data_IF_885276060247
#
_entry.id   IF_885276060247
#
_cell.length_a   1.000
_cell.length_b   1.000
_cell.length_c   1.000
_cell.angle_alpha   90.00
_cell.angle_beta   90.00
_cell.angle_gamma   90.00
#
_symmetry.space_group_name_H-M   'P 1'
#
loop_
_entity.id
_entity.type
_entity.pdbx_description
1 polymer ?
#
# COMPACT_ATOMS: atom_id res chain seq x y z
N UNK A 1 -5.98 -31.38 -19.61
CA UNK A 1 -6.02 -29.99 -19.27
C UNK A 1 -6.41 -29.79 -17.79
N UNK A 2 -6.29 -30.36 -16.99
CA UNK A 2 -6.07 -30.07 -15.50
C UNK A 2 -4.11 -29.70 -15.13
N UNK A 3 -3.62 -30.43 -15.95
CA UNK A 3 -2.15 -29.87 -15.54
C UNK A 3 -1.73 -28.44 -16.20
N UNK A 4 -2.66 -28.29 -17.13
CA UNK A 4 -2.01 -26.63 -17.73
C UNK A 4 -2.53 -25.83 -16.68
N UNK A 5 -3.47 -25.44 -16.22
CA UNK A 5 -4.09 -24.71 -15.29
C UNK A 5 -3.12 -24.73 -14.24
N UNK A 6 -2.14 -26.06 -13.86
CA UNK A 6 -1.69 -25.72 -12.46
C UNK A 6 -0.38 -25.24 -12.72
N UNK A 7 -0.05 -25.54 -14.33
CA UNK A 7 1.49 -25.35 -14.85
C UNK A 7 1.32 -23.61 -14.72
N UNK A 8 0.11 -22.93 -15.56
CA UNK A 8 0.05 -21.41 -15.62
C UNK A 8 -0.24 -20.90 -14.03
N UNK A 9 -0.73 -21.60 -12.59
CA UNK A 9 -0.79 -20.79 -11.61
C UNK A 9 0.40 -20.89 -10.80
N UNK A 10 1.30 -21.89 -11.30
CA UNK A 10 2.74 -21.77 -10.92
C UNK A 10 3.59 -20.93 -11.20
N UNK A 11 3.17 -21.16 -12.47
CA UNK A 11 3.95 -19.58 -13.49
C UNK A 11 3.74 -18.25 -13.20
N UNK A 12 2.53 -17.75 -12.76
CA UNK A 12 2.08 -16.81 -12.21
C UNK A 12 2.58 -16.67 -10.87
N UNK A 13 2.93 -17.68 -10.12
CA UNK A 13 4.10 -17.44 -8.63
C UNK A 13 4.72 -17.45 -8.89
N UNK A 14 5.83 -17.91 -9.88
CA UNK A 14 7.17 -17.25 -9.91
C UNK A 14 7.64 -16.14 -10.64
N UNK A 15 6.76 -15.13 -11.35
CA UNK A 15 6.73 -13.75 -11.80
C UNK A 15 7.35 -12.99 -10.75
N UNK A 16 7.19 -13.11 -9.73
CA UNK A 16 7.38 -12.10 -8.80
C UNK A 16 8.31 -12.32 -7.66
N UNK A 17 9.54 -12.48 -8.05
CA UNK A 17 10.65 -12.16 -7.33
C UNK A 17 10.92 -10.55 -7.21
N UNK A 18 11.12 -9.35 -6.35
CA UNK A 18 11.21 -8.01 -6.98
C UNK A 18 12.83 -8.39 -6.69
N UNK A 19 13.16 -7.93 -7.58
CA UNK A 19 15.24 -7.86 -7.54
C UNK A 19 15.17 -6.99 -6.74
N UNK A 20 15.79 -7.56 -5.10
CA UNK A 20 15.90 -7.27 -3.76
C UNK A 20 17.86 -6.65 -4.06
N UNK A 21 17.67 -4.98 -4.61
CA UNK A 21 19.12 -4.50 -5.32
C UNK A 21 18.61 -3.84 -3.81
N UNK A 22 19.90 -3.91 -2.87
CA UNK A 22 19.70 -2.81 -1.96
C UNK A 22 20.44 -1.33 -1.91
N UNK A 23 19.81 -0.60 -1.78
CA UNK A 23 19.65 0.60 -1.97
C UNK A 23 19.21 1.47 -1.04
N UNK A 24 20.14 2.98 -1.24
CA UNK A 24 19.73 3.49 0.10
C UNK A 24 18.25 4.27 0.46
N UNK A 25 17.17 4.47 -0.25
CA UNK A 25 15.68 4.35 -0.33
C UNK A 25 15.13 3.64 0.24
N UNK A 26 15.10 2.65 0.95
CA UNK A 26 14.57 1.14 0.81
C UNK A 26 13.92 1.29 2.82
N UNK A 27 12.97 0.74 2.76
CA UNK A 27 12.43 0.48 4.30
C UNK A 27 13.11 -0.63 5.02
N UNK A 28 13.21 -0.30 6.24
CA UNK A 28 14.08 -1.67 6.79
C UNK A 28 12.90 -2.39 7.72
N UNK A 29 13.14 -3.35 7.74
CA UNK A 29 12.61 -4.74 8.14
C UNK A 29 13.12 -5.21 9.47
N UNK A 30 14.28 -4.12 9.49
CA UNK A 30 14.65 -4.52 10.97
C UNK A 30 13.92 -4.73 12.10
N UNK A 31 12.88 -3.82 12.33
CA UNK A 31 11.89 -3.67 13.74
C UNK A 31 10.80 -2.82 12.98
N UNK A 32 9.56 -2.83 13.36
CA UNK A 32 8.55 -2.05 13.18
C UNK A 32 9.14 -0.40 13.45
N UNK A 33 9.89 -0.44 14.10
CA UNK A 33 10.03 0.77 14.50
C UNK A 33 10.97 1.60 13.25
N UNK A 34 11.84 0.65 13.02
CA UNK A 34 12.67 1.19 12.01
C UNK A 34 11.99 1.20 10.37
N UNK A 35 11.09 0.38 10.28
CA UNK A 35 10.34 0.49 9.08
C UNK A 35 9.58 1.54 9.13
N UNK A 36 9.05 2.40 10.08
CA UNK A 36 8.36 3.29 10.27
C UNK A 36 8.99 4.44 10.07
N UNK A 37 10.19 5.01 10.61
CA UNK A 37 11.60 5.23 10.58
C UNK A 37 11.77 5.73 8.96
N UNK A 38 11.94 4.37 8.45
CA UNK A 38 12.73 4.56 6.99
C UNK A 38 11.39 5.07 5.78
N UNK A 39 10.25 4.30 6.32
CA UNK A 39 9.09 5.10 5.46
C UNK A 39 9.03 6.60 5.73
N UNK A 40 8.73 7.12 6.88
CA UNK A 40 9.29 8.63 6.80
C UNK A 40 10.35 9.39 6.28
N UNK A 41 11.59 8.82 5.94
CA UNK A 41 12.52 9.02 5.11
C UNK A 41 12.27 8.75 3.59
N UNK A 42 11.57 8.27 3.64
CA UNK A 42 11.53 7.70 1.74
C UNK A 42 10.23 8.81 1.12
N UNK A 43 9.27 8.86 2.26
CA UNK A 43 8.53 9.88 1.86
C UNK A 43 8.93 11.53 1.79
N UNK A 44 9.78 11.57 1.98
CA UNK A 44 10.32 13.17 2.12
C UNK A 44 10.64 13.22 0.62
N UNK A 45 11.20 12.08 -0.34
CA UNK A 45 11.39 12.26 -1.97
C UNK A 45 10.21 12.35 -2.46
N UNK A 46 9.01 12.12 -1.96
CA UNK A 46 7.47 11.96 -2.99
C UNK A 46 6.63 13.12 -2.68
N UNK A 47 6.09 13.14 -4.14
CA UNK A 47 4.88 14.23 -3.72
C UNK A 47 4.16 14.37 -2.77
N UNK A 48 2.80 15.36 -2.63
CA UNK A 48 2.20 14.83 -1.74
C UNK A 48 1.13 13.90 -2.08
N UNK A 49 0.63 14.01 -3.48
CA UNK A 49 -0.42 12.68 -3.46
C UNK A 49 0.62 11.33 -3.56
N UNK A 50 1.69 11.01 -4.05
CA UNK A 50 2.64 10.24 -3.70
C UNK A 50 2.95 9.10 -2.60
N UNK A 51 2.62 10.44 -1.51
CA UNK A 51 2.91 10.21 -0.21
C UNK A 51 1.57 9.25 0.41
N UNK A 52 0.21 9.86 0.12
CA UNK A 52 -0.41 9.42 0.90
C UNK A 52 -1.03 7.91 0.18
N UNK A 53 -0.79 7.91 -1.19
CA UNK A 53 -0.82 6.65 -2.04
C UNK A 53 -0.19 5.57 -1.35
N UNK A 54 1.15 5.49 -0.81
CA UNK A 54 2.33 5.14 -0.08
C UNK A 54 1.78 4.79 1.62
N UNK A 55 1.62 5.84 2.30
CA UNK A 55 0.73 5.59 3.31
C UNK A 55 -0.11 4.57 3.79
N UNK A 56 -1.20 4.55 2.47
CA UNK A 56 -2.10 4.04 2.56
C UNK A 56 -1.61 2.63 2.01
N UNK A 57 -0.79 2.16 1.07
CA UNK A 57 -0.52 1.32 0.47
C UNK A 57 0.61 0.47 1.57
N UNK A 58 1.34 1.10 2.39
CA UNK A 58 2.02 0.45 3.77
C UNK A 58 1.30 -0.13 4.94
N UNK A 59 0.06 0.98 5.43
CA UNK A 59 -1.05 0.47 6.17
C UNK A 59 -1.70 -0.70 5.87
N UNK A 60 -2.13 -0.37 4.64
CA UNK A 60 -2.71 -1.98 3.94
C UNK A 60 -2.31 -3.23 4.53
N UNK A 61 -0.75 -3.34 3.35
CA UNK A 61 0.18 -4.37 3.50
C UNK A 61 0.32 -4.83 5.27
N UNK A 62 0.70 -3.67 6.35
CA UNK A 62 0.68 -4.08 7.23
C UNK A 62 -0.34 -4.36 8.04
N UNK A 63 -1.78 -4.55 7.63
CA UNK A 63 -2.47 -5.06 8.47
C UNK A 63 -2.88 -6.50 7.84
N UNK A 64 -2.63 -6.64 6.48
CA UNK A 64 -2.87 -7.95 5.42
C UNK A 64 -1.93 -8.90 6.31
N UNK A 65 -0.91 -8.41 6.02
CA UNK A 65 0.86 -9.51 6.83
C UNK A 65 0.22 -10.12 8.05
N UNK A 66 0.37 -8.47 8.76
CA UNK A 66 -0.02 -8.67 10.49
C UNK A 66 -1.42 -9.73 10.63
N UNK A 67 -2.31 -9.97 9.77
CA UNK A 67 -3.23 -11.29 10.04
C UNK A 67 -3.06 -12.29 9.31
N UNK A 68 -1.77 -12.52 8.09
CA UNK A 68 -1.32 -13.80 7.78
C UNK A 68 -0.38 -14.30 8.61
N UNK A 69 0.28 -13.30 9.43
CA UNK A 69 1.73 -14.46 9.75
C UNK A 69 2.35 -13.36 10.95
N UNK A 70 1.86 -12.21 11.69
CA UNK A 70 2.09 -11.16 12.30
C UNK A 70 3.33 -10.41 12.37
N UNK A 71 3.72 -9.54 12.92
CA UNK A 71 4.52 -8.32 12.71
C UNK A 71 5.83 -8.26 11.87
N UNK A 72 5.75 -10.23 12.24
CA UNK A 72 7.59 -10.46 10.99
C UNK A 72 7.42 -10.89 10.09
N UNK A 73 5.98 -11.11 9.66
CA UNK A 73 5.66 -11.44 8.24
C UNK A 73 5.31 -9.67 7.16
N UNK A 74 5.20 -8.99 8.37
CA UNK A 74 5.05 -7.49 7.69
C UNK A 74 6.39 -7.03 6.87
N UNK A 75 7.34 -7.26 8.48
CA UNK A 75 8.59 -6.89 7.83
C UNK A 75 9.12 -7.30 7.08
N UNK A 76 8.97 -8.59 6.91
CA UNK A 76 9.85 -9.82 5.77
C UNK A 76 9.22 -8.73 4.46
N UNK A 77 8.21 -8.40 4.95
CA UNK A 77 7.28 -7.81 3.37
C UNK A 77 7.53 -6.44 2.68
N UNK A 78 7.54 -5.78 3.71
CA UNK A 78 8.29 -4.85 3.27
C UNK A 78 9.31 -4.14 3.56
N UNK A 79 10.63 -5.25 4.14
CA UNK A 79 11.85 -4.95 4.36
C UNK A 79 12.58 -5.10 3.05
N UNK A 80 13.82 -3.88 2.77
CA UNK A 80 14.06 -3.91 1.90
C UNK A 80 13.28 -3.33 -0.10
N UNK A 81 12.20 -2.86 0.52
CA UNK A 81 11.34 -2.35 -0.76
C UNK A 81 11.90 -1.02 -0.40
N UNK A 82 11.53 -0.57 -1.89
CA UNK A 82 11.24 0.92 -1.84
C UNK A 82 9.23 1.92 -2.19
N UNK A 83 9.68 3.33 -2.24
CA UNK A 83 8.02 2.93 -1.43
C UNK A 83 6.95 2.49 -2.72
N UNK A 84 7.76 2.82 -4.17
CA UNK A 84 6.54 2.26 -5.46
C UNK A 84 6.67 1.19 -5.25
N UNK A 85 7.35 0.16 -4.89
CA UNK A 85 7.42 -1.55 -4.59
C UNK A 85 6.51 -1.90 -4.06
N UNK A 86 6.16 -1.23 -2.65
CA UNK A 86 5.37 -0.82 -1.39
C UNK A 86 4.05 -0.88 -2.10
N UNK A 87 3.87 -0.07 -2.57
CA UNK A 87 2.47 0.44 -3.76
C UNK A 87 2.09 -0.46 -4.42
N UNK A 88 2.61 -1.39 -5.09
CA UNK A 88 2.80 -1.94 -6.20
C UNK A 88 2.20 -3.74 -5.67
N UNK A 89 3.17 -4.11 -4.46
CA UNK A 89 2.45 -4.96 -3.54
C UNK A 89 1.84 -5.04 -3.03
N UNK A 90 1.57 -3.17 -2.26
CA UNK A 90 -0.59 -3.47 -1.74
C UNK A 90 -1.33 -3.85 -2.74
N UNK A 91 -1.28 -3.35 -4.00
CA UNK A 91 -2.19 -3.47 -5.10
C UNK A 91 -2.17 -4.93 -5.15
N UNK A 92 -1.12 -5.51 -5.79
CA UNK A 92 -1.37 -6.60 -5.79
C UNK A 92 -2.31 -7.63 -4.62
N UNK A 93 -2.07 -7.27 -3.23
CA UNK A 93 -2.64 -7.98 -1.90
C UNK A 93 -4.14 -7.79 -2.03
N UNK A 94 -3.93 -6.34 -2.01
CA UNK A 94 -5.59 -5.69 -2.49
C UNK A 94 -6.35 -6.35 -3.68
N UNK A 95 -6.34 -6.26 -5.26
CA UNK A 95 -6.62 -6.94 -6.24
C UNK A 95 -6.84 -8.49 -5.51
N UNK A 96 -6.26 -8.84 -4.37
CA UNK A 96 -6.09 -10.40 -4.51
C UNK A 96 -7.47 -10.61 -3.37
N UNK A 97 -7.39 -9.57 -2.11
CA UNK A 97 -8.68 -9.85 -1.39
C UNK A 97 -9.83 -8.74 -1.56
N UNK A 98 -9.85 -8.30 -2.80
CA UNK A 98 -11.12 -8.06 -3.35
C UNK A 98 -11.40 -9.37 -4.13
N UNK A 99 -10.73 -10.41 -4.97
CA UNK A 99 -11.41 -11.27 -5.42
C UNK A 99 -11.44 -12.71 -4.55
N UNK A 100 -11.03 -12.82 -3.33
CA UNK A 100 -10.94 -13.29 -2.35
C UNK A 100 -12.70 -12.68 -1.60
N UNK A 101 -13.16 -12.06 -1.93
CA UNK A 101 -14.27 -11.38 -1.21
C UNK A 101 -14.34 -10.84 -0.10
N UNK A 102 -13.10 -10.38 0.25
CA UNK A 102 -12.60 -9.63 2.08
C UNK A 102 -13.63 -8.46 2.03
N UNK A 103 -14.56 -8.36 3.09
CA UNK A 103 -15.29 -7.32 3.24
C UNK A 103 -14.70 -6.16 3.74
N UNK A 104 -13.90 -5.82 3.87
CA UNK A 104 -13.36 -4.28 3.68
C UNK A 104 -12.82 -4.46 2.57
N UNK A 105 -12.26 -4.68 1.28
CA UNK A 105 -11.69 -4.45 -0.05
C UNK A 105 -13.21 -4.68 -0.73
N UNK A 106 -14.11 -5.55 -0.85
CA UNK A 106 -14.88 -5.86 -1.54
C UNK A 106 -16.13 -4.87 -1.77
N UNK A 107 -15.91 -3.51 -0.81
CA UNK A 107 -16.51 -2.47 -1.52
C UNK A 107 -15.98 -1.25 -2.60
N UNK A 108 -14.82 -2.03 -2.95
CA UNK A 108 -13.74 -1.13 -4.77
C UNK A 108 -13.99 -2.37 -5.43
N UNK A 109 -13.96 -1.87 -6.53
CA UNK A 109 -13.71 -2.52 -7.69
C UNK A 109 -12.31 -3.45 -8.33
N UNK A 110 -11.50 -2.18 -7.88
CA UNK A 110 -10.02 -2.40 -7.97
C UNK A 110 -8.90 -1.46 -6.88
N UNK A 111 -7.71 -1.67 -6.95
CA UNK A 111 -6.95 -0.90 -6.58
C UNK A 111 -7.07 0.32 -6.63
N UNK A 112 -7.19 0.99 -8.41
CA UNK A 112 -7.47 2.28 -9.04
C UNK A 112 -8.98 3.03 -8.39
N UNK A 113 -9.58 1.90 -8.46
CA UNK A 113 -10.71 2.65 -7.73
C UNK A 113 -10.70 3.21 -6.40
N UNK A 114 -10.83 2.30 -5.77
CA UNK A 114 -9.52 2.86 -4.28
C UNK A 114 -8.80 3.60 -4.33
N UNK A 115 -7.97 3.97 -4.99
CA UNK A 115 -7.33 4.97 -5.37
C UNK A 115 -8.06 6.29 -5.31
N UNK A 116 -8.45 6.20 -6.44
CA UNK A 116 -9.44 7.69 -7.04
C UNK A 116 -10.29 7.75 -5.82
N UNK A 117 -10.96 6.78 -4.60
CA UNK A 117 -11.95 7.77 -3.93
C UNK A 117 -11.06 8.31 -2.67
N UNK A 118 -9.94 7.82 -2.26
CA UNK A 118 -8.74 8.30 -1.37
C UNK A 118 -8.51 9.69 -1.60
N UNK A 119 -8.09 9.91 -3.45
CA UNK A 119 -7.54 11.20 -3.60
C UNK A 119 -8.76 11.91 -3.62
N UNK A 120 -10.25 11.52 -4.30
CA UNK A 120 -11.38 12.49 -3.87
C UNK A 120 -11.64 13.14 -2.48
N UNK A 121 -11.41 11.69 -1.65
CA UNK A 121 -11.78 12.18 -0.68
C UNK A 121 -10.89 13.49 0.18
N UNK A 122 -9.22 13.03 -0.23
CA UNK A 122 -8.44 14.21 0.31
C UNK A 122 -8.30 15.38 -0.16
N UNK A 123 -8.93 15.93 -1.41
CA UNK A 123 -9.02 16.25 -2.67
C UNK A 123 -10.48 17.63 -1.41
N UNK A 124 -11.54 17.20 -1.38
CA UNK A 124 -12.72 17.63 -0.59
C UNK A 124 -12.01 17.85 1.15
N UNK A 125 -11.55 16.92 1.43
CA UNK A 125 -10.96 17.61 3.24
C UNK A 125 -10.16 19.07 2.83
N UNK A 126 -9.23 19.41 1.91
CA UNK A 126 -8.69 20.50 1.60
C UNK A 126 -9.38 21.14 0.91
N UNK A 127 -10.64 21.06 0.67
CA UNK A 127 -11.61 22.47 0.26
C UNK A 127 -12.27 22.44 1.11
N UNK A 128 -12.44 21.61 2.28
CA UNK A 128 -13.12 22.29 3.79
C UNK A 128 -12.34 23.01 4.56
N UNK A 129 -11.23 22.65 3.92
CA UNK A 129 -10.25 23.60 5.27
C UNK A 129 -9.61 24.74 4.48
N UNK A 130 -9.72 25.09 3.73
CA UNK A 130 -9.10 26.06 2.81
C UNK A 130 -10.30 27.13 3.03
N UNK A 131 -11.55 26.73 3.60
CA UNK A 131 -12.38 27.68 3.67
C UNK A 131 -12.73 28.56 4.76
N UNK A 132 -12.51 29.91 4.28
CA UNK A 132 -11.79 31.18 5.57
C UNK A 132 -13.10 30.80 6.85
N UNK A 133 -12.60 30.43 8.02
CA UNK A 133 -13.88 30.75 9.06
C UNK A 133 -14.17 32.65 9.34
N UNK A 134 -14.63 33.12 8.25
CA UNK A 134 -15.28 34.22 8.49
C UNK A 134 -16.73 34.36 8.08
N UNK A 135 -17.39 34.59 9.35
CA UNK A 135 -18.88 34.55 9.01
C UNK A 135 -19.54 34.50 10.67
N UNK A 136 -18.38 35.03 11.45
CA UNK A 136 -20.01 35.40 12.81
C UNK A 136 -19.55 37.40 12.33
N UNK A 137 -20.31 38.29 11.84
CA UNK A 137 -20.77 39.47 12.01
C UNK A 137 -22.29 39.82 11.85
N UNK A 138 -22.83 39.59 13.37
CA UNK A 138 -24.18 40.11 13.47
C UNK A 138 -23.93 41.55 14.31
#
# INVERSE_FOLDING_TARGET
>A
MKALYAVMAILALMYVMPVITGGSNEISGSSRKAAYKSAIKVKRFLSTDERMVFDFAFGVVEEIKTTEGGEKAFLDAVGGLKPEEVVELAKKEVNAKIAAGDSKFAQYKSWDDMLYQLTKTNKSLRSLQERPQGGQGG
#
